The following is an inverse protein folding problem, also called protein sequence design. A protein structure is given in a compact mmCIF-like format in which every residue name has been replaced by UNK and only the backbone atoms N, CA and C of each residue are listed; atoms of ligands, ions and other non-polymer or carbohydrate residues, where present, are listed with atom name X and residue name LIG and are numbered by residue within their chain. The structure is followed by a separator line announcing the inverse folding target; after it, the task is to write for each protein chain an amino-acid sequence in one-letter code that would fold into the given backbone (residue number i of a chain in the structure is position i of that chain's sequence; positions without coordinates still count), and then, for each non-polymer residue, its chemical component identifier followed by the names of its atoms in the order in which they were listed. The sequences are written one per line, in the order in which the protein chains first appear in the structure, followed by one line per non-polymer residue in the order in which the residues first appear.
data_IF_324585275882
#
_entry.id   IF_324585275882
#
_cell.length_a   1.000
_cell.length_b   1.000
_cell.length_c   1.000
_cell.angle_alpha   90.00
_cell.angle_beta   90.00
_cell.angle_gamma   90.00
#
_symmetry.space_group_name_H-M   'P 1'
#
loop_
_entity.id
_entity.type
_entity.pdbx_description
1 polymer ?
#
# COMPACT_ATOMS: atom_id res chain seq x y z
N UNK A 1 9.49 16.90 21.56
CA UNK A 1 8.81 17.57 20.73
C UNK A 1 9.12 16.29 19.64
N UNK A 2 8.02 15.38 18.76
CA UNK A 2 8.46 14.80 17.63
C UNK A 2 8.29 15.24 16.09
N UNK A 3 9.13 15.17 15.33
CA UNK A 3 8.62 15.81 14.10
C UNK A 3 8.54 14.82 13.36
N UNK A 4 7.79 15.07 12.34
CA UNK A 4 7.35 14.01 11.33
C UNK A 4 7.27 14.75 10.05
N UNK A 5 8.34 14.35 9.05
CA UNK A 5 8.25 15.27 7.75
C UNK A 5 8.12 14.20 6.52
N UNK A 6 6.59 14.58 6.27
CA UNK A 6 5.51 13.90 4.97
C UNK A 6 3.99 13.44 5.96
N UNK A 7 3.00 14.12 5.43
CA UNK A 7 1.82 14.21 5.55
C UNK A 7 0.95 12.94 5.42
N UNK A 8 1.89 12.47 4.19
CA UNK A 8 1.24 11.14 3.58
C UNK A 8 0.96 10.10 4.50
N UNK A 9 -0.04 8.59 4.09
CA UNK A 9 -0.37 8.05 4.88
C UNK A 9 0.76 7.40 6.24
N UNK A 10 2.19 7.63 5.69
CA UNK A 10 3.05 6.80 6.68
C UNK A 10 2.86 7.65 7.76
N UNK A 11 3.43 9.14 7.38
CA UNK A 11 3.17 10.03 8.61
C UNK A 11 1.98 10.35 9.53
N UNK A 12 0.90 10.05 8.96
CA UNK A 12 -0.14 10.16 9.55
C UNK A 12 -0.78 9.26 9.91
N UNK A 13 -0.16 8.04 9.81
CA UNK A 13 -0.40 6.75 10.81
C UNK A 13 0.77 6.43 11.91
N UNK A 14 2.08 7.35 11.49
CA UNK A 14 3.08 6.94 13.10
C UNK A 14 2.06 8.17 13.61
N UNK A 15 1.79 9.87 13.92
CA UNK A 15 1.01 10.39 14.35
C UNK A 15 0.06 9.92 15.31
N UNK A 16 -0.73 8.78 14.28
CA UNK A 16 -2.11 8.49 15.04
C UNK A 16 -1.54 7.69 16.06
N UNK A 17 -0.11 7.03 15.41
CA UNK A 17 0.11 5.73 16.56
C UNK A 17 0.98 6.27 17.85
N UNK A 18 1.41 7.56 17.52
CA UNK A 18 2.62 7.89 19.19
C UNK A 18 1.21 9.23 19.57
N UNK A 19 0.06 9.12 19.09
CA UNK A 19 -0.53 10.20 19.90
C UNK A 19 -1.80 9.56 20.93
N UNK A 20 -1.89 7.67 20.17
CA UNK A 20 -2.81 6.93 20.85
C UNK A 20 -1.95 6.39 22.01
N UNK A 21 -0.58 5.95 21.87
CA UNK A 21 0.06 5.94 22.98
C UNK A 21 0.96 6.69 23.96
N UNK A 22 -0.34 8.08 24.21
CA UNK A 22 -0.21 9.46 25.21
C UNK A 22 1.34 10.70 24.64
N UNK A 23 1.72 10.20 23.13
CA UNK A 23 2.19 11.44 23.20
C UNK A 23 1.96 12.54 22.35
N UNK A 24 1.71 13.75 23.22
CA UNK A 24 0.86 14.96 22.30
C UNK A 24 1.53 16.02 21.71
N UNK A 25 2.99 15.83 21.78
CA UNK A 25 3.65 16.78 21.41
C UNK A 25 4.52 16.31 19.97
N UNK A 26 3.97 16.05 18.95
CA UNK A 26 3.72 15.35 17.80
C UNK A 26 3.28 16.25 16.48
N UNK A 27 4.25 17.33 15.99
CA UNK A 27 3.98 18.01 14.71
C UNK A 27 4.65 17.29 13.21
N UNK A 28 3.71 17.07 12.24
CA UNK A 28 3.52 16.48 11.21
C UNK A 28 3.58 18.00 10.13
N UNK A 29 4.88 18.08 9.28
CA UNK A 29 5.23 18.77 7.95
C UNK A 29 4.94 18.33 6.58
N UNK A 30 3.95 19.04 5.75
CA UNK A 30 4.04 18.52 4.79
C UNK A 30 4.16 19.74 3.83
N UNK A 31 5.03 19.54 2.97
CA UNK A 31 5.01 21.40 1.64
C UNK A 31 3.81 21.01 0.97
N UNK A 32 3.18 19.71 0.86
CA UNK A 32 1.60 19.87 -0.26
C UNK A 32 0.41 20.25 0.60
N UNK A 33 -0.24 20.23 0.38
CA UNK A 33 -2.11 20.28 1.10
C UNK A 33 -2.30 18.76 1.27
N UNK A 34 -3.52 18.22 2.34
CA UNK A 34 -3.46 16.80 2.75
C UNK A 34 -4.07 16.37 1.24
N UNK A 35 -3.16 15.24 0.87
CA UNK A 35 -3.64 14.37 0.31
C UNK A 35 -3.08 14.37 -1.35
N UNK A 36 -2.62 15.66 -1.35
CA UNK A 36 -1.52 15.78 -2.66
C UNK A 36 -0.60 14.77 -3.19
N UNK A 37 0.14 14.02 -2.13
CA UNK A 37 0.52 12.85 -2.47
C UNK A 37 0.27 12.04 -3.31
N UNK A 38 0.92 10.66 -3.23
CA UNK A 38 0.90 9.16 -3.57
C UNK A 38 -0.29 8.41 -2.93
N UNK A 39 -0.64 8.75 -1.62
CA UNK A 39 -1.48 8.34 -1.10
C UNK A 39 -3.09 8.21 -1.75
N UNK A 40 -3.50 9.44 -1.99
CA UNK A 40 -4.92 9.29 -2.69
C UNK A 40 -4.93 9.11 -3.77
N UNK A 41 -4.14 8.75 -4.54
CA UNK A 41 -3.97 8.21 -6.32
C UNK A 41 -3.45 6.74 -5.91
N UNK A 42 -3.41 5.80 -4.99
CA UNK A 42 -3.07 4.67 -4.55
C UNK A 42 -4.69 3.66 -5.48
N UNK A 43 -4.17 2.87 -5.57
CA UNK A 43 -5.14 1.71 -5.99
C UNK A 43 -6.48 1.47 -5.41
N UNK A 44 -6.30 1.58 -4.01
CA UNK A 44 -6.75 1.11 -3.23
C UNK A 44 -7.27 -0.53 -2.75
N UNK A 45 -6.23 -1.55 -2.72
CA UNK A 45 -6.13 -3.02 -2.64
C UNK A 45 -5.55 -3.17 -1.41
N UNK A 46 -6.37 -4.16 -0.44
CA UNK A 46 -5.90 -4.39 1.32
C UNK A 46 -5.56 -5.87 0.68
N UNK A 47 -4.12 -6.46 0.90
CA UNK A 47 -3.82 -7.82 0.15
C UNK A 47 -3.12 -8.47 1.63
N UNK A 48 -3.26 -9.61 2.10
CA UNK A 48 -2.74 -10.63 2.72
C UNK A 48 -2.01 -11.85 1.96
N UNK A 49 -2.50 -12.01 0.73
CA UNK A 49 -1.65 -12.49 -0.06
C UNK A 49 -0.01 -12.25 -0.37
N UNK A 50 0.62 -11.89 0.31
CA UNK A 50 1.88 -11.76 0.27
C UNK A 50 2.89 -12.81 -0.10
N UNK A 51 4.32 -12.40 -0.53
CA UNK A 51 4.89 -13.32 -1.10
C UNK A 51 6.69 -13.31 0.15
N UNK A 52 6.63 -12.51 1.02
CA UNK A 52 7.51 -12.36 2.27
C UNK A 52 6.57 -12.94 3.75
N UNK A 53 7.19 -13.70 4.44
CA UNK A 53 6.56 -13.53 5.93
C UNK A 53 6.22 -11.97 6.46
N UNK A 54 7.15 -11.29 6.51
CA UNK A 54 7.24 -9.75 7.19
C UNK A 54 6.08 -9.02 6.58
N UNK A 55 5.99 -9.20 5.49
CA UNK A 55 4.38 -8.59 5.04
C UNK A 55 3.18 -9.45 4.75
N UNK A 56 3.05 -10.40 5.05
CA UNK A 56 1.60 -11.29 5.66
C UNK A 56 1.69 -10.90 6.76
N UNK A 57 2.86 -10.66 8.12
CA UNK A 57 2.93 -10.36 9.43
C UNK A 57 2.17 -9.03 9.33
N UNK A 58 2.55 -8.07 8.31
CA UNK A 58 2.04 -6.81 8.77
C UNK A 58 0.57 -6.44 8.09
N UNK A 59 0.07 -7.30 6.78
CA UNK A 59 -1.26 -6.93 6.64
C UNK A 59 -1.89 -7.69 7.55
N UNK A 60 -1.94 -8.43 7.81
CA UNK A 60 -2.66 -9.43 9.08
C UNK A 60 -2.79 -8.61 10.48
N UNK A 61 -1.52 -7.94 11.05
CA UNK A 61 -2.00 -6.81 11.91
C UNK A 61 -2.66 -5.82 11.57
N UNK A 62 -2.25 -5.01 10.36
CA UNK A 62 -3.03 -3.86 9.79
C UNK A 62 -4.36 -4.30 9.28
N UNK A 63 -5.18 -5.52 9.50
CA UNK A 63 -6.33 -5.18 9.06
C UNK A 63 -7.60 -5.10 9.97
N UNK A 64 -7.21 -5.28 11.53
CA UNK A 64 -8.32 -4.90 12.56
C UNK A 64 -8.56 -3.32 12.45
N UNK A 65 -7.39 -2.37 11.93
CA UNK A 65 -7.37 -1.22 12.16
C UNK A 65 -8.89 -0.70 10.74
N UNK A 66 -8.17 -1.39 9.61
CA UNK A 66 -9.31 -1.45 8.55
C UNK A 66 -10.60 -2.27 8.73
N UNK A 67 -11.10 -3.23 9.60
CA UNK A 67 -12.12 -3.80 9.39
C UNK A 67 -13.27 -2.78 10.67
N UNK A 68 -12.51 -2.26 11.94
CA UNK A 68 -13.11 -1.80 12.99
C UNK A 68 -13.59 0.05 12.15
N UNK A 69 -13.13 0.07 10.85
CA UNK A 69 -13.34 1.46 10.32
C UNK A 69 -14.09 1.10 8.77
N UNK A 70 -14.55 0.08 9.18
CA UNK A 70 -14.58 0.09 7.20
C UNK A 70 -15.41 0.70 6.87
N UNK A 71 -17.03 1.01 7.44
CA UNK A 71 -17.82 1.87 6.88
C UNK A 71 -16.74 3.27 6.21
N UNK A 72 -16.23 3.84 7.55
CA UNK A 72 -15.70 5.24 7.31
C UNK A 72 -14.76 5.16 5.78
N UNK A 73 -13.66 4.19 5.86
CA UNK A 73 -12.99 4.58 5.58
C UNK A 73 -13.28 3.58 3.80
N UNK A 74 -14.84 2.54 3.57
CA UNK A 74 -14.90 1.99 2.40
C UNK A 74 -13.96 0.85 2.06
N UNK A 75 -13.73 0.04 3.29
CA UNK A 75 -13.28 -0.90 3.40
C UNK A 75 -14.52 -2.14 3.39
N UNK A 76 -14.10 -3.01 2.17
CA UNK A 76 -14.81 -4.52 1.86
C UNK A 76 -14.06 -5.19 1.88
N UNK A 77 -14.49 -6.44 2.21
CA UNK A 77 -13.78 -8.06 2.15
C UNK A 77 -14.15 -8.52 0.78
N UNK A 78 -14.04 -7.97 -0.04
CA UNK A 78 -14.27 -8.67 -1.61
C UNK A 78 -13.60 -9.54 -2.10
N UNK A 79 -11.82 -9.98 -1.34
CA UNK A 79 -10.78 -10.83 -1.79
C UNK A 79 -10.03 -10.83 -2.66
N UNK A 80 -8.80 -11.17 -3.38
CA UNK A 80 -8.08 -11.02 -4.04
C UNK A 80 -8.00 -12.33 -4.90
N UNK A 81 -8.69 -12.38 -6.31
CA UNK A 81 -8.47 -13.51 -6.93
C UNK A 81 -6.90 -13.01 -7.78
N UNK A 82 -6.36 -14.05 -8.09
CA UNK A 82 -5.21 -14.23 -8.73
C UNK A 82 -5.48 -15.37 -9.81
N UNK A 83 -5.07 -15.09 -11.07
CA UNK A 83 -5.55 -16.43 -12.08
C UNK A 83 -4.29 -16.50 -12.72
N UNK A 84 -4.43 -17.55 -13.57
CA UNK A 84 -2.81 -17.91 -14.55
C UNK A 84 -3.25 -18.97 -15.94
N UNK A 85 -2.50 -19.08 -16.71
CA UNK A 85 -3.30 -19.48 -18.09
C UNK A 85 -2.03 -20.10 -18.62
N UNK A 86 -0.60 -19.31 -18.16
CA UNK A 86 0.63 -19.92 -18.77
C UNK A 86 1.37 -20.99 -17.52
N UNK A 87 1.93 -21.92 -18.01
CA UNK A 87 2.74 -22.85 -17.52
C UNK A 87 3.24 -22.82 -15.91
N UNK A 88 4.01 -21.48 -16.21
CA UNK A 88 5.46 -20.34 -15.17
C UNK A 88 4.45 -19.93 -14.16
N UNK A 89 3.16 -19.22 -14.49
CA UNK A 89 2.53 -18.77 -13.32
C UNK A 89 1.67 -19.50 -13.08
N UNK A 90 1.13 -20.34 -13.66
CA UNK A 90 0.37 -21.90 -12.60
C UNK A 90 1.53 -22.67 -11.66
N UNK A 91 2.36 -22.99 -11.84
CA UNK A 91 3.46 -23.11 -11.00
C UNK A 91 3.59 -22.10 -9.85
N UNK A 92 3.85 -21.02 -10.09
CA UNK A 92 4.00 -19.70 -9.38
C UNK A 92 2.85 -19.39 -8.25
N UNK A 93 1.89 -19.43 -8.44
CA UNK A 93 0.41 -19.39 -7.94
C UNK A 93 0.72 -20.55 -6.72
N UNK A 94 0.78 -21.54 -7.10
CA UNK A 94 0.72 -23.09 -6.66
C UNK A 94 1.54 -22.98 -5.19
N UNK A 95 3.20 -22.61 -5.53
CA UNK A 95 4.40 -22.34 -5.09
C UNK A 95 3.65 -20.91 -3.67
N UNK A 96 3.03 -20.06 -4.36
CA UNK A 96 2.49 -19.00 -3.57
C UNK A 96 1.36 -19.37 -2.32
N UNK A 97 0.88 -20.20 -2.81
CA UNK A 97 -0.30 -20.59 -2.41
C UNK A 97 -0.30 -21.70 -1.04
N UNK A 98 1.20 -22.21 -1.54
CA UNK A 98 1.46 -23.13 -0.52
C UNK A 98 2.36 -22.58 0.92
N UNK A 99 3.11 -21.58 0.36
CA UNK A 99 3.80 -20.47 0.96
C UNK A 99 2.83 -20.08 2.09
N UNK A 100 1.67 -19.14 1.82
CA UNK A 100 0.64 -18.36 1.87
C UNK A 100 -0.17 -19.40 3.11
N UNK A 101 -0.09 -20.31 2.64
CA UNK A 101 -1.26 -21.49 3.99
C UNK A 101 -0.09 -21.77 5.14
N UNK A 102 1.22 -22.40 4.76
CA UNK A 102 2.04 -22.16 5.80
C UNK A 102 2.34 -20.67 6.76
N UNK A 103 1.90 -19.73 6.24
CA UNK A 103 1.81 -18.53 7.83
C UNK A 103 0.52 -18.51 7.68
N UNK A 104 -0.84 -19.33 7.56
CA UNK A 104 -1.94 -19.21 8.25
C UNK A 104 -2.97 -18.42 7.44
N UNK A 105 -2.82 -18.38 6.42
CA UNK A 105 -3.66 -17.60 4.97
C UNK A 105 -4.80 -18.63 4.95
N UNK A 106 -5.89 -18.81 4.64
CA UNK A 106 -7.03 -19.29 3.93
C UNK A 106 -7.14 -19.11 2.44
N UNK A 107 -6.28 -19.80 1.59
CA UNK A 107 -5.89 -19.45 0.00
C UNK A 107 -6.87 -20.70 -0.32
N UNK A 108 -7.68 -20.44 -0.96
CA UNK A 108 -8.40 -21.06 -1.93
C UNK A 108 -8.01 -21.39 -3.34
N UNK A 109 -8.52 -22.53 -3.98
CA UNK A 109 -8.39 -22.29 -5.28
C UNK A 109 -9.70 -22.46 -6.24
N UNK A 110 -10.38 -21.39 -6.20
CA UNK A 110 -12.14 -21.71 -6.67
C UNK A 110 -12.23 -21.78 -8.57
N UNK A 111 -12.64 -22.18 -8.89
CA UNK A 111 -13.09 -22.21 -10.00
C UNK A 111 -13.15 -20.30 -10.18
N UNK A 112 -12.91 -19.58 -11.26
CA UNK A 112 -12.55 -18.15 -11.14
C UNK A 112 -14.18 -17.87 -12.11
N UNK A 113 -14.92 -18.47 -12.91
CA UNK A 113 -16.18 -18.30 -13.35
C UNK A 113 -17.19 -18.03 -11.99
N UNK A 114 -16.86 -18.65 -10.46
CA UNK A 114 -17.90 -18.45 -9.73
C UNK A 114 -17.77 -17.56 -9.02
N UNK A 115 -15.91 -16.61 -9.39
CA UNK A 115 -15.83 -15.21 -8.76
C UNK A 115 -15.94 -13.80 -9.67
N UNK A 116 -15.79 -14.24 -11.37
CA UNK A 116 -15.99 -13.20 -12.02
C UNK A 116 -16.73 -13.61 -13.00
N UNK A 117 -18.05 -14.04 -13.00
CA UNK A 117 -18.36 -14.50 -13.98
C UNK A 117 -18.27 -13.70 -15.37
N UNK A 118 -18.50 -12.39 -15.35
CA UNK A 118 -17.96 -11.71 -16.85
C UNK A 118 -17.03 -11.59 -17.41
N UNK A 119 -15.74 -12.42 -16.40
CA UNK A 119 -14.64 -12.52 -17.26
C UNK A 119 -13.72 -13.51 -18.57
N UNK A 120 -13.29 -13.52 -19.55
CA UNK A 120 -12.98 -14.86 -20.35
C UNK A 120 -12.06 -15.68 -19.47
N UNK A 121 -12.61 -16.69 -18.42
CA UNK A 121 -11.32 -17.42 -17.81
C UNK A 121 -11.71 -18.61 -18.52
N UNK A 122 -11.81 -19.26 -19.86
CA UNK A 122 -11.85 -20.63 -20.16
C UNK A 122 -10.06 -21.26 -20.32
N UNK A 123 -8.95 -20.51 -20.44
CA UNK A 123 -8.09 -20.98 -20.56
C UNK A 123 -6.96 -21.00 -19.23
N UNK A 124 -8.09 -20.46 -17.73
CA UNK A 124 -7.29 -20.51 -16.49
C UNK A 124 -6.44 -22.07 -16.32
N UNK A 125 -6.01 -22.13 -15.57
CA UNK A 125 -5.17 -23.68 -14.93
C UNK A 125 -5.03 -23.87 -13.65
N UNK A 126 -4.88 -22.45 -13.23
CA UNK A 126 -4.76 -21.78 -11.61
C UNK A 126 -5.43 -20.22 -11.04
N UNK A 127 -6.53 -20.36 -10.29
CA UNK A 127 -6.74 -19.59 -9.68
C UNK A 127 -6.39 -19.59 -7.85
N UNK A 128 -5.79 -18.41 -7.19
CA UNK A 128 -5.88 -18.11 -6.12
C UNK A 128 -7.03 -17.54 -5.34
N UNK A 129 -7.27 -17.73 -4.20
CA UNK A 129 -8.26 -16.25 -3.89
C UNK A 129 -8.33 -16.36 -2.15
N UNK A 130 -8.60 -15.09 -1.41
CA UNK A 130 -8.20 -15.15 -0.45
C UNK A 130 -9.29 -14.42 0.24
N UNK A 131 -10.32 -14.59 0.91
CA UNK A 131 -11.36 -13.83 1.57
C UNK A 131 -11.08 -13.00 2.65
N UNK A 132 -9.84 -12.70 3.35
CA UNK A 132 -9.20 -11.74 3.94
C UNK A 132 -8.61 -10.64 3.55
N UNK A 133 -8.46 -10.44 2.05
CA UNK A 133 -8.40 -9.56 1.00
C UNK A 133 -9.54 -8.55 0.76
N UNK A 134 -9.14 -7.35 0.41
CA UNK A 134 -10.36 -6.31 -0.01
C UNK A 134 -10.13 -5.50 -0.85
N UNK A 135 -10.74 -4.72 -0.79
CA UNK A 135 -10.42 -2.91 -1.34
C UNK A 135 -10.71 -1.86 -0.30
N UNK A 136 -10.39 -0.50 -0.12
CA UNK A 136 -10.63 0.16 0.36
C UNK A 136 -10.74 2.14 -0.37
N UNK A 137 -11.05 2.83 0.05
CA UNK A 137 -10.60 3.95 -0.40
C UNK A 137 -9.31 4.62 0.51
N UNK A 138 -8.67 5.13 -0.41
CA UNK A 138 -7.30 5.38 -0.18
C UNK A 138 -7.40 6.75 0.87
N UNK A 139 -8.64 7.78 0.23
CA UNK A 139 -8.57 9.42 0.72
C UNK A 139 -8.90 9.11 1.86
N UNK A 140 -9.88 8.28 2.03
CA UNK A 140 -10.57 8.29 3.41
C UNK A 140 -9.72 7.77 4.88
N UNK A 141 -8.81 6.80 4.21
CA UNK A 141 -7.95 6.13 4.96
C UNK A 141 -6.87 7.24 5.72
N UNK A 142 -6.45 8.11 4.21
CA UNK A 142 -5.82 9.31 5.14
C UNK A 142 -6.41 10.18 6.35
N UNK A 143 -7.23 10.82 5.69
CA UNK A 143 -8.84 11.56 6.24
C UNK A 143 -8.95 10.74 7.88
N UNK A 144 -9.60 9.59 7.62
CA UNK A 144 -9.19 9.28 8.97
C UNK A 144 -7.88 8.98 10.13
N UNK A 145 -6.98 8.86 9.13
CA UNK A 145 -5.67 8.94 9.99
C UNK A 145 -5.02 10.19 10.80
N UNK A 146 -5.39 11.51 10.09
CA UNK A 146 -5.55 12.63 10.37
C UNK A 146 -6.72 13.05 11.31
N UNK A 147 -7.78 12.98 11.22
CA UNK A 147 -8.43 13.24 12.06
C UNK A 147 -8.68 12.69 13.48
N UNK A 148 -8.21 11.32 13.29
CA UNK A 148 -8.04 10.83 15.04
C UNK A 148 -6.73 10.96 15.26
N UNK A 149 -5.84 11.14 14.55
CA UNK A 149 -4.32 11.92 15.51
C UNK A 149 -4.29 13.27 15.67
N UNK A 150 -5.19 14.06 15.06
CA UNK A 150 -5.26 15.85 15.68
C UNK A 150 -6.45 15.52 16.51
N UNK A 151 -7.29 14.74 16.79
CA UNK A 151 -8.13 14.63 17.57
C UNK A 151 -7.63 14.65 19.18
N UNK A 152 -6.92 12.97 18.97
CA UNK A 152 -5.60 13.06 19.92
C UNK A 152 -4.35 14.14 20.94
N UNK A 153 -4.22 15.23 19.57
CA UNK A 153 -3.33 16.45 20.08
C UNK A 153 -2.27 16.24 18.94
N UNK A 154 -1.93 15.43 17.61
CA UNK A 154 -1.34 15.79 16.74
C UNK A 154 -1.22 17.45 16.02
N UNK A 155 -0.18 18.00 15.71
CA UNK A 155 -0.29 19.00 14.93
C UNK A 155 0.02 19.03 13.38
N UNK A 156 -0.85 19.21 12.45
CA UNK A 156 -0.52 18.58 10.92
C UNK A 156 -0.65 20.26 10.48
N UNK A 157 0.64 20.56 10.15
CA UNK A 157 0.97 21.62 9.16
C UNK A 157 1.05 21.71 7.80
N UNK A 158 0.22 21.05 7.17
CA UNK A 158 0.61 21.28 5.57
C UNK A 158 0.41 22.54 5.28
N UNK A 159 1.61 22.64 3.73
CA UNK A 159 2.11 23.81 3.03
C UNK A 159 3.07 24.59 4.19
N UNK A 160 3.78 23.78 4.59
CA UNK A 160 4.34 24.08 5.60
C UNK A 160 5.84 23.12 5.79
N UNK A 161 6.94 24.19 5.20
CA UNK A 161 8.45 23.01 5.59
C UNK A 161 9.19 23.20 7.24
N UNK A 162 9.41 22.19 7.58
CA UNK A 162 9.84 21.94 8.91
C UNK A 162 11.33 23.11 8.49
N UNK A 163 11.22 24.33 9.69
CA UNK A 163 12.45 25.11 9.84
C UNK A 163 13.37 24.67 10.33
N UNK A 164 14.79 24.62 10.31
CA UNK A 164 16.18 24.12 10.83
C UNK A 164 15.85 23.93 12.56
N UNK A 165 15.32 25.32 13.10
CA UNK A 165 15.17 25.64 14.31
C UNK A 165 13.80 24.75 15.19
N UNK A 166 13.01 23.87 13.67
CA UNK A 166 11.61 22.94 14.31
C UNK A 166 12.53 21.69 14.17
N UNK A 167 13.59 21.61 13.24
CA UNK A 167 14.23 20.22 13.73
C UNK A 167 15.65 19.73 15.10
N UNK A 168 16.27 21.20 15.01
CA UNK A 168 16.97 21.45 16.47
C UNK A 168 16.20 21.26 17.91
N UNK A 169 15.01 21.63 17.57
CA UNK A 169 14.30 21.30 19.15
C UNK A 169 13.74 19.72 19.15
N UNK A 170 13.40 19.41 18.17
CA UNK A 170 12.77 17.95 18.08
C UNK A 170 13.30 17.27 18.77
N UNK A 171 12.89 16.12 19.89
CA UNK A 171 13.20 14.82 20.34
C UNK A 171 14.24 13.64 19.27
N UNK A 172 13.20 13.96 18.12
CA UNK A 172 13.55 12.95 17.36
C UNK A 172 12.68 13.48 16.39
N UNK A 173 13.09 13.04 14.57
CA UNK A 173 12.50 13.37 13.29
C UNK A 173 12.11 12.33 12.90
N UNK A 174 11.06 12.15 12.15
CA UNK A 174 10.72 10.63 11.69
C UNK A 174 10.40 11.09 10.05
N UNK A 175 11.42 10.26 9.12
CA UNK A 175 11.11 10.77 7.76
C UNK A 175 10.06 9.43 7.03
N UNK A 176 9.13 10.61 6.52
CA UNK A 176 7.69 10.00 5.61
C UNK A 176 7.40 10.30 4.96
N UNK A 177 8.21 10.80 4.25
CA UNK A 177 8.01 11.75 2.64
C UNK A 177 8.11 11.27 1.33
N UNK A 178 7.83 9.45 1.47
CA UNK A 178 7.76 9.06 -0.12
C UNK A 178 8.37 8.98 -0.92
N UNK A 179 8.25 9.28 -1.70
CA UNK A 179 9.72 9.57 -2.60
C UNK A 179 10.11 10.65 -2.53
N UNK A 180 10.08 11.52 -1.98
CA UNK A 180 11.06 12.79 -1.45
C UNK A 180 12.03 11.86 -0.60
N UNK A 181 11.41 10.97 0.21
CA UNK A 181 12.62 10.53 1.44
C UNK A 181 14.23 10.41 1.09
N UNK A 182 14.34 9.96 0.37
CA UNK A 182 15.66 10.49 -0.17
C UNK A 182 16.36 11.72 -0.43
N UNK A 183 15.87 12.79 -0.29
CA UNK A 183 16.17 13.95 -0.54
C UNK A 183 16.25 14.41 0.67
N UNK A 184 15.23 14.04 1.71
CA UNK A 184 15.07 14.30 2.80
C UNK A 184 16.32 14.22 3.92
N UNK A 185 16.15 12.46 3.24
CA UNK A 185 17.15 12.13 4.30
C UNK A 185 18.76 13.23 3.82
N UNK A 186 19.09 12.88 2.68
CA UNK A 186 20.63 13.27 2.39
C UNK A 186 20.43 15.20 3.06
N UNK A 187 19.54 15.74 3.08
CA UNK A 187 19.45 17.32 3.87
C UNK A 187 19.61 17.12 5.34
N UNK A 188 19.25 15.76 6.08
CA UNK A 188 19.25 15.58 7.50
C UNK A 188 20.53 14.74 7.46
N UNK A 189 21.73 14.20 6.47
CA UNK A 189 22.68 13.74 6.22
C UNK A 189 22.55 12.10 6.82
N UNK A 190 21.53 11.59 6.44
CA UNK A 190 21.03 9.91 6.32
C UNK A 190 21.11 9.39 4.79
N UNK A 191 21.35 8.03 4.59
CA UNK A 191 20.90 7.25 3.44
C UNK A 191 19.81 6.66 3.25
N UNK A 192 18.67 6.96 2.43
CA UNK A 192 17.43 6.03 2.54
C UNK A 192 17.48 6.05 0.94
N UNK A 193 17.24 4.69 0.72
CA UNK A 193 17.12 4.05 -0.98
C UNK A 193 16.31 4.37 -1.32
N UNK A 194 15.33 5.01 -1.35
CA UNK A 194 14.19 5.20 -2.35
C UNK A 194 14.24 5.89 -3.76
N UNK A 195 13.32 5.27 -4.60
CA UNK A 195 13.27 5.53 -5.93
C UNK A 195 12.10 5.50 -6.46
N UNK A 196 11.40 6.89 -7.52
CA UNK A 196 10.06 6.92 -7.67
C UNK A 196 10.12 6.01 -9.08
N UNK A 197 9.00 5.25 -8.83
CA UNK A 197 8.46 4.42 -10.00
C UNK A 197 6.78 5.10 -10.82
N UNK A 198 6.89 5.01 -11.33
CA UNK A 198 5.88 5.83 -11.71
C UNK A 198 4.55 5.07 -12.16
N UNK A 199 3.29 4.72 -11.64
CA UNK A 199 2.02 3.97 -12.16
C UNK A 199 0.89 4.71 -12.43
N UNK A 200 0.53 4.17 -13.40
CA UNK A 200 -1.09 4.69 -14.19
C UNK A 200 -2.35 4.27 -13.43
N UNK A 201 -3.08 4.36 -13.44
CA UNK A 201 -4.90 3.64 -13.04
C UNK A 201 -5.91 4.40 -14.28
N UNK A 202 -6.54 3.55 -14.68
CA UNK A 202 -7.15 3.93 -16.12
C UNK A 202 -8.93 3.35 -15.25
N UNK A 203 -9.57 4.40 -15.62
CA UNK A 203 -10.91 3.99 -15.45
C UNK A 203 -11.89 3.40 -16.62
N UNK A 204 -12.71 2.74 -16.68
CA UNK A 204 -13.68 1.89 -17.80
C UNK A 204 -14.95 2.00 -17.22
N UNK A 205 -15.85 2.45 -17.56
CA UNK A 205 -17.27 2.32 -17.25
C UNK A 205 -18.14 3.75 -16.93
N UNK A 206 -19.24 4.08 -15.79
CA UNK A 206 -19.55 3.09 -15.34
C UNK A 206 -20.46 1.70 -15.68
N UNK A 207 -20.65 0.99 -15.39
CA UNK A 207 -21.14 -0.38 -16.07
C UNK A 207 -22.67 -0.57 -15.12
N UNK A 208 -23.62 -0.33 -15.26
CA UNK A 208 -24.76 -1.02 -15.12
C UNK A 208 -24.83 -2.64 -14.52
N UNK A 209 -24.07 -3.57 -15.19
CA UNK A 209 -24.11 -4.61 -15.34
C UNK A 209 -22.61 -5.47 -14.36
N UNK A 210 -21.89 -4.58 -13.96
CA UNK A 210 -21.19 -4.72 -12.88
C UNK A 210 -21.43 -4.95 -11.31
N UNK A 211 -21.08 -6.33 -10.67
CA UNK A 211 -21.44 -6.56 -9.51
C UNK A 211 -20.55 -5.35 -8.36
N UNK A 212 -20.93 -5.23 -7.50
CA UNK A 212 -20.70 -4.44 -6.56
C UNK A 212 -19.88 -4.58 -5.35
N UNK A 213 -19.89 -6.53 -5.36
CA UNK A 213 -19.23 -7.00 -5.04
C UNK A 213 -18.00 -8.44 -5.70
N UNK A 214 -17.19 -7.13 -6.54
CA UNK A 214 -16.31 -8.04 -7.63
C UNK A 214 -14.83 -8.12 -6.76
N UNK A 215 -14.08 -9.35 -6.66
CA UNK A 215 -12.43 -9.33 -5.95
C UNK A 215 -11.75 -8.06 -6.71
N UNK A 216 -10.82 -7.63 -6.45
CA UNK A 216 -9.81 -7.61 -7.32
C UNK A 216 -9.13 -8.66 -7.94
N UNK A 217 -9.16 -8.21 -9.02
CA UNK A 217 -8.63 -9.65 -10.02
C UNK A 217 -7.23 -9.12 -10.74
N UNK A 218 -6.55 -10.38 -10.13
CA UNK A 218 -5.39 -10.17 -10.89
C UNK A 218 -4.85 -11.25 -12.25
N UNK A 219 -4.23 -10.83 -13.17
CA UNK A 219 -3.80 -12.13 -14.30
C UNK A 219 -2.32 -12.18 -13.88
N UNK A 220 -1.54 -13.10 -13.24
CA UNK A 220 -0.49 -13.54 -12.49
C UNK A 220 0.42 -13.32 -14.01
N UNK A 221 0.35 -13.75 -15.28
CA UNK A 221 0.90 -13.68 -16.54
C UNK A 221 1.46 -12.85 -16.73
N UNK A 222 0.39 -11.26 -16.93
CA UNK A 222 1.18 -10.51 -16.94
C UNK A 222 1.01 -9.43 -16.15
N UNK A 223 0.40 -9.21 -15.18
CA UNK A 223 0.92 -8.26 -13.80
C UNK A 223 -0.87 -7.32 -13.80
N UNK A 224 -1.78 -7.57 -15.02
CA UNK A 224 -2.92 -6.62 -15.08
C UNK A 224 -3.56 -6.71 -14.02
N UNK A 225 -4.31 -5.88 -13.61
CA UNK A 225 -5.46 -6.43 -12.35
C UNK A 225 -6.49 -4.94 -12.43
N UNK A 226 -7.64 -5.51 -11.99
CA UNK A 226 -8.45 -4.82 -11.88
C UNK A 226 -9.36 -5.12 -10.24
N UNK A 227 -10.31 -3.94 -10.00
CA UNK A 227 -11.06 -3.53 -9.40
C UNK A 227 -12.42 -3.07 -9.28
N UNK A 228 -13.43 -3.49 -8.94
CA UNK A 228 -14.76 -2.25 -8.87
C UNK A 228 -14.26 -1.16 -7.95
N UNK A 229 -14.65 -0.37 -8.36
CA UNK A 229 -15.19 0.76 -7.88
C UNK A 229 -16.49 1.84 -8.35
N UNK A 230 -16.81 2.09 -7.30
CA UNK A 230 -18.80 3.01 -7.84
C UNK A 230 -18.80 2.73 -9.26
N UNK A 231 -19.36 1.12 -9.76
CA UNK A 231 -19.60 0.96 -11.13
C UNK A 231 -18.29 0.88 -12.02
N UNK A 232 -17.35 1.63 -11.80
CA UNK A 232 -16.06 1.26 -12.80
C UNK A 232 -15.48 0.41 -12.66
N UNK A 233 -14.31 0.04 -13.56
CA UNK A 233 -13.31 -0.63 -13.45
C UNK A 233 -12.43 0.31 -13.39
N UNK A 234 -11.57 -0.08 -12.11
CA UNK A 234 -10.25 0.74 -12.04
C UNK A 234 -9.13 -0.39 -12.65
N UNK A 235 -8.46 -0.29 -13.46
CA UNK A 235 -7.70 -1.08 -14.25
C UNK A 235 -6.05 -0.33 -14.24
N UNK A 236 -4.92 -1.50 -13.97
CA UNK A 236 -3.30 -1.18 -13.73
C UNK A 236 -3.12 -2.35 -14.18
N UNK A 237 -1.29 -2.29 -14.51
CA UNK A 237 -0.37 -2.91 -14.94
C UNK A 237 0.63 -2.44 -14.56
N UNK A 238 1.61 -3.48 -15.46
CA UNK A 238 3.16 -3.01 -15.45
C UNK A 238 3.07 -1.98 -17.09
N UNK A 239 4.43 -1.60 -17.40
CA UNK A 239 5.29 -0.91 -17.84
C UNK A 239 4.19 1.02 -18.45
N UNK A 240 4.07 1.66 -19.53
CA UNK A 240 3.84 3.04 -19.52
C UNK A 240 2.49 3.11 -18.84
N UNK A 241 2.21 4.53 -17.86
CA UNK A 241 1.72 4.75 -16.73
C UNK A 241 0.74 5.46 -17.93
N UNK A 242 0.87 5.80 -19.05
CA UNK A 242 0.33 6.78 -19.85
C UNK A 242 -0.47 5.96 -21.15
N UNK A 243 -0.15 4.47 -21.14
CA UNK A 243 -0.39 3.73 -21.99
C UNK A 243 -1.85 2.58 -22.14
N UNK A 244 -3.12 3.94 -22.72
CA UNK A 244 -4.21 3.19 -22.80
C UNK A 244 -4.63 1.62 -23.94
N UNK A 245 -3.10 1.60 -24.79
CA UNK A 245 -3.69 0.73 -25.75
C UNK A 245 -3.54 -0.82 -25.19
N UNK A 246 -2.26 -1.13 -24.14
CA UNK A 246 -1.96 -1.98 -23.63
C UNK A 246 -2.93 -2.32 -22.76
N UNK A 247 -3.36 -1.67 -21.69
CA UNK A 247 -4.79 -1.60 -20.81
C UNK A 247 -5.69 -2.04 -21.81
N UNK A 248 -6.10 -2.16 -22.78
CA UNK A 248 -7.42 -1.92 -23.69
C UNK A 248 -7.04 -3.04 -24.24
N UNK A 249 -6.00 -3.23 -24.46
CA UNK A 249 -5.74 -5.33 -25.22
C UNK A 249 -6.03 -5.92 -24.31
N UNK A 250 -5.44 -5.77 -22.95
CA UNK A 250 -5.75 -6.74 -21.94
C UNK A 250 -6.83 -6.89 -22.09
N UNK A 251 -7.98 -5.80 -21.52
CA UNK A 251 -8.80 -5.77 -21.00
C UNK A 251 -9.99 -6.72 -22.22
N UNK A 252 -9.63 -6.51 -23.44
CA UNK A 252 -10.55 -7.13 -24.46
C UNK A 252 -10.88 -8.25 -24.31
N UNK A 253 -9.39 -9.20 -24.28
CA UNK A 253 -9.44 -10.19 -23.91
C UNK A 253 -9.59 -10.79 -22.73
N UNK A 254 -9.53 -10.51 -21.71
CA UNK A 254 -9.91 -11.15 -19.99
C UNK A 254 -10.87 -10.47 -19.80
N UNK A 255 -11.84 -9.08 -20.53
CA UNK A 255 -13.15 -8.73 -20.06
C UNK A 255 -13.38 -8.12 -21.09
N UNK A 256 -13.51 -8.52 -22.06
CA UNK A 256 -14.30 -7.85 -23.55
C UNK A 256 -15.86 -7.29 -23.49
N UNK A 257 -16.43 -7.20 -22.60
CA UNK A 257 -17.57 -6.85 -22.28
C UNK A 257 -17.04 -5.36 -21.59
N UNK A 258 -16.25 -4.82 -20.53
CA UNK A 258 -15.63 -3.68 -20.31
C UNK A 258 -14.61 -3.05 -21.33
N UNK A 259 -14.60 -3.37 -22.26
CA UNK A 259 -13.25 -2.94 -23.23
C UNK A 259 -14.03 -1.52 -24.12
N UNK A 260 -13.48 -0.43 -23.70
CA UNK A 260 -13.33 0.96 -24.52
C UNK A 260 -12.82 1.34 -25.34
N UNK A 261 -12.66 1.70 -26.15
CA UNK A 261 -11.66 2.32 -27.17
C UNK A 261 -11.05 3.53 -26.31
N UNK A 262 -11.85 4.37 -25.48
CA UNK A 262 -11.07 5.65 -24.37
C UNK A 262 -11.23 5.11 -23.12
N UNK A 263 -10.55 5.45 -22.04
CA UNK A 263 -10.82 5.29 -21.15
C UNK A 263 -12.06 6.72 -20.34
N UNK A 264 -12.63 6.43 -19.32
CA UNK A 264 -13.36 7.22 -18.57
C UNK A 264 -12.62 8.48 -17.87
N UNK A 265 -11.89 8.06 -17.03
CA UNK A 265 -11.08 8.44 -16.47
C UNK A 265 -9.19 7.63 -16.26
N UNK A 266 -8.29 9.02 -15.88
CA UNK A 266 -7.24 8.40 -15.77
C UNK A 266 -6.22 9.44 -14.68
N UNK A 267 -5.30 8.50 -13.84
CA UNK A 267 -4.28 9.62 -13.24
C UNK A 267 -3.51 8.51 -12.79
N UNK A 268 -2.03 8.88 -12.69
CA UNK A 268 -1.08 8.50 -12.00
C UNK A 268 -0.29 8.82 -10.62
N UNK A 269 0.07 8.04 -10.19
CA UNK A 269 1.17 7.85 -8.77
C UNK A 269 2.26 7.31 -8.44
N UNK A 270 2.82 7.62 -7.75
CA UNK A 270 3.68 6.59 -7.37
C UNK A 270 4.17 5.71 -6.35
N UNK A 271 4.97 5.02 -6.83
CA UNK A 271 5.53 3.94 -5.81
C UNK A 271 6.99 4.41 -5.24
N UNK A 272 7.36 4.40 -3.88
CA UNK A 272 8.12 4.82 -3.29
C UNK A 272 9.40 3.37 -3.24
N UNK A 273 9.76 2.58 -4.28
CA UNK A 273 10.41 1.94 -4.46
C UNK A 273 11.90 1.52 -3.56
N UNK A 274 12.05 0.37 -3.06
CA UNK A 274 13.45 0.05 -2.03
C UNK A 274 14.00 -1.00 -2.88
N UNK A 275 15.14 -1.42 -3.15
CA UNK A 275 16.20 -2.36 -4.27
C UNK A 275 15.45 -3.73 -3.36
N UNK A 276 14.56 -3.96 -2.34
CA UNK A 276 14.31 -5.20 -2.10
C UNK A 276 12.54 -5.54 -1.59
N UNK A 277 12.15 -3.97 -2.43
CA UNK A 277 10.54 -3.92 -2.18
C UNK A 277 10.17 -4.19 -0.74
N UNK A 278 11.17 -4.18 0.17
CA UNK A 278 10.47 -3.52 1.63
C UNK A 278 10.32 -2.44 2.36
N UNK A 279 9.94 -1.82 2.94
CA UNK A 279 9.94 -0.51 3.69
C UNK A 279 11.26 -0.29 4.25
N UNK A 280 11.88 0.73 4.52
CA UNK A 280 13.06 1.15 5.07
C UNK A 280 12.38 1.57 6.89
N UNK A 281 12.13 0.84 7.77
CA UNK A 281 11.21 1.27 9.09
C UNK A 281 12.31 0.95 10.27
N UNK A 282 12.50 2.33 11.30
CA UNK A 282 13.56 2.34 12.44
C UNK A 282 13.81 3.23 12.19
N UNK A 283 15.05 3.18 13.23
CA UNK A 283 15.95 4.23 13.35
C UNK A 283 17.23 4.26 12.09
N UNK A 284 18.04 5.57 11.66
CA UNK A 284 18.89 5.49 11.19
C UNK A 284 20.32 5.69 11.27
N UNK A 285 21.63 4.91 10.86
CA UNK A 285 22.61 5.72 11.13
C UNK A 285 22.56 7.16 11.91
N UNK A 286 21.72 7.93 11.96
CA UNK A 286 22.21 9.28 12.82
C UNK A 286 21.19 8.60 13.86
N UNK A 287 21.79 8.97 15.30
CA UNK A 287 20.48 9.03 16.08
C UNK A 287 19.76 10.13 16.69
N UNK A 288 18.36 9.44 16.81
CA UNK A 288 17.03 10.57 16.64
C UNK A 288 16.51 10.52 15.35
N UNK A 289 16.99 10.11 14.10
CA UNK A 289 16.68 10.34 13.04
C UNK A 289 15.98 8.82 12.46
N UNK A 290 14.74 9.07 12.31
CA UNK A 290 14.17 7.46 12.34
C UNK A 290 13.15 7.46 10.94
N UNK A 291 13.02 6.42 9.83
CA UNK A 291 12.62 6.38 8.84
C UNK A 291 11.11 5.93 8.85
N UNK A 292 10.69 5.86 8.16
CA UNK A 292 9.10 4.97 7.49
C UNK A 292 8.63 5.18 6.30
N UNK A 293 9.15 5.25 5.30
CA UNK A 293 9.13 4.97 3.83
C UNK A 293 10.10 3.45 3.09
N UNK A 294 9.49 3.67 1.57
CA UNK A 294 9.76 2.81 0.80
C UNK A 294 9.00 1.85 0.65
N UNK A 295 7.76 1.74 0.79
CA UNK A 295 6.91 0.96 0.79
C UNK A 295 6.33 0.30 -0.44
N UNK A 296 7.33 0.13 -1.59
CA UNK A 296 7.31 -0.27 -2.75
C UNK A 296 5.54 -0.81 -3.39
N UNK A 297 4.98 0.36 -3.24
CA UNK A 297 3.45 -0.13 -3.45
C UNK A 297 2.06 -0.24 -2.15
N UNK A 298 2.86 -1.14 -1.25
CA UNK A 298 2.45 -1.71 0.01
C UNK A 298 2.19 -0.34 1.16
N UNK A 299 2.26 0.68 0.82
CA UNK A 299 2.40 1.59 1.87
C UNK A 299 0.77 1.41 2.74
N UNK A 300 0.12 1.99 1.91
CA UNK A 300 -1.53 2.23 2.67
C UNK A 300 -1.77 1.09 3.40
N UNK A 301 -1.60 -0.08 3.31
CA UNK A 301 -2.08 -1.66 3.93
C UNK A 301 -1.29 -1.71 4.86
N UNK A 302 0.07 -1.53 5.11
CA UNK A 302 1.07 -2.07 5.79
C UNK A 302 1.05 -0.60 6.95
N UNK A 303 0.82 0.26 6.78
CA UNK A 303 1.06 2.05 7.41
C UNK A 303 0.54 1.86 8.95
N UNK A 304 -0.82 0.96 9.40
CA UNK A 304 -1.07 1.03 10.79
C UNK A 304 -0.29 0.44 11.88
N UNK A 305 0.13 -1.15 10.96
CA UNK A 305 1.22 -2.14 11.71
C UNK A 305 2.72 -1.78 11.94
N UNK A 306 3.10 -0.97 11.06
CA UNK A 306 4.45 -0.64 10.74
C UNK A 306 4.52 0.81 11.93
N UNK A 307 3.28 1.78 11.84
CA UNK A 307 3.48 2.82 12.77
C UNK A 307 3.46 2.61 14.11
N UNK A 308 2.39 1.27 14.69
CA UNK A 308 2.02 1.06 15.49
C UNK A 308 3.57 0.30 16.34
N UNK A 309 4.20 0.01 15.62
CA UNK A 309 5.58 -0.47 15.96
C UNK A 309 6.69 0.24 15.90
N UNK A 310 6.66 1.05 14.90
CA UNK A 310 7.90 1.97 14.87
C UNK A 310 7.81 2.95 15.90
N UNK A 311 6.48 3.55 16.74
CA UNK A 311 6.05 4.37 17.48
C UNK A 311 6.26 3.75 18.99
N UNK A 312 6.33 2.44 19.18
CA UNK A 312 6.59 1.70 20.05
C UNK A 312 8.18 1.97 20.32
N UNK A 313 8.83 1.85 19.19
CA UNK A 313 10.29 1.71 19.18
C UNK A 313 10.91 3.11 19.52
N UNK A 314 10.10 4.64 19.11
CA UNK A 314 10.91 5.79 19.54
C UNK A 314 10.49 6.23 20.80
N UNK A 315 9.23 5.85 21.30
CA UNK A 315 8.77 5.70 22.72
C UNK A 315 9.52 4.86 24.10
N UNK A 316 10.85 4.03 23.16
CA UNK A 316 11.61 2.87 24.23
C UNK A 316 10.43 1.88 24.59
N UNK A 317 9.79 1.83 24.10
CA UNK A 317 8.32 0.44 24.21
C UNK A 317 9.08 -0.87 23.46
N UNK A 318 8.55 -1.94 24.03
CA UNK A 318 8.89 -3.09 22.74
C UNK A 318 7.68 -3.02 21.64
N UNK A 319 7.85 -3.35 20.56
CA UNK A 319 7.05 -3.05 19.50
C UNK A 319 6.40 -4.32 19.43
N UNK A 320 4.86 -4.40 19.16
CA UNK A 320 4.17 -5.43 19.20
C UNK A 320 4.50 -6.33 17.55
N UNK A 321 5.13 -5.54 16.67
CA UNK A 321 6.01 -6.75 15.51
C UNK A 321 7.82 -6.32 15.55
N UNK A 322 8.22 -7.68 15.78
CA UNK A 322 9.27 -7.04 15.10
C UNK A 322 9.99 -6.86 13.66
N UNK A 323 10.31 -5.68 13.79
CA UNK A 323 10.12 -4.69 12.62
C UNK A 323 11.77 -4.84 11.87
N UNK A 324 12.49 -5.31 12.87
CA UNK A 324 13.95 -5.34 12.57
C UNK A 324 14.51 -5.56 11.51
N UNK A 325 13.78 -5.98 10.67
CA UNK A 325 14.41 -6.48 9.29
C UNK A 325 13.80 -5.60 8.16
N UNK A 326 13.50 -4.97 8.73
CA UNK A 326 12.85 -3.68 7.89
C UNK A 326 14.15 -2.43 8.09
N UNK A 327 14.99 -2.50 9.10
CA UNK A 327 15.70 -1.53 9.27
C UNK A 327 16.39 -1.12 8.18
N UNK A 328 16.35 0.66 8.24
CA UNK A 328 16.86 1.23 7.37
C UNK A 328 18.60 0.60 7.16
N UNK A 329 19.44 0.32 8.13
CA UNK A 329 20.88 -0.18 8.51
C UNK A 329 21.19 -1.80 7.88
N UNK A 330 19.74 -2.43 7.17
CA UNK A 330 19.69 -3.42 6.70
C UNK A 330 21.04 -3.62 5.85
N UNK A 331 21.62 -4.78 5.82
CA UNK A 331 22.71 -5.39 4.80
C UNK A 331 22.23 -6.43 4.06
N UNK A 332 21.06 -7.16 4.58
CA UNK A 332 20.96 -8.46 3.38
C UNK A 332 19.58 -7.64 2.98
N UNK A 333 19.51 -8.04 1.68
CA UNK A 333 18.25 -8.04 0.72
C UNK A 333 17.09 -9.20 1.36
N UNK A 334 16.00 -8.60 1.77
CA UNK A 334 14.69 -9.19 1.73
C UNK A 334 14.15 -9.84 0.72
N UNK A 335 13.82 -11.38 0.64
CA UNK A 335 13.13 -11.81 -0.44
C UNK A 335 11.48 -11.55 -0.33
N UNK A 336 10.86 -10.97 -1.24
CA UNK A 336 9.65 -11.25 -1.76
C UNK A 336 9.29 -11.40 -3.68
N UNK A 337 8.48 -13.01 -3.17
CA UNK A 337 8.30 -13.76 -4.13
C UNK A 337 7.06 -13.26 -4.97
N UNK A 338 6.19 -12.17 -4.54
CA UNK A 338 5.12 -11.67 -5.15
C UNK A 338 5.52 -10.07 -5.55
N UNK A 339 6.37 -9.90 -6.53
CA UNK A 339 6.68 -8.92 -6.69
C UNK A 339 5.77 -8.57 -7.88
N UNK A 340 5.08 -7.24 -7.93
CA UNK A 340 4.27 -6.47 -8.73
C UNK A 340 5.22 -6.01 -10.00
#
# INVERSE_FOLDING_TARGET
MIAILGGGVAGAALAWALTGRGRKDVVVFDLLPLGSGSTTKAFGGFRTQQGSPINVILSLASRPFFAERAERIGFRDVGYLYVACGEQATQELHRRAEFQRSQGLPVEHPDPRSKVPFCAVDGVQAANYCRLDGTYQPARILECLVQEATAAGADFRYGAEARPADLEAADAVAVCAGIWSRKVGEELGVQLAVTPLERGIFTVGPFDWLPAEVPVTLDADTGYHFRERDGYLLVTGPGDPYDWAHHREWLSRFTPRAASDRPAGHWTGFYEMTPDHHPLVGETERPGVWASCGFSGHGVMHAPAVADSLAAMMLGQSPPIDVSALSPLRTEALVDTTQL
#
